data_IF_800771489669
#
_entry.id   IF_800771489669
#
_cell.length_a   1.000
_cell.length_b   1.000
_cell.length_c   1.000
_cell.angle_alpha   90.00
_cell.angle_beta   90.00
_cell.angle_gamma   90.00
#
_symmetry.space_group_name_H-M   'P 1'
#
loop_
_entity.id
_entity.type
_entity.pdbx_description
1 polymer ?
#
# COMPACT_ATOMS: atom_id res chain seq x y z
N UNK A 1 6.27 27.62 -26.16
CA UNK A 1 6.13 27.66 -24.85
C UNK A 1 7.54 27.79 -24.16
N UNK A 2 7.53 28.37 -23.39
CA UNK A 2 8.70 28.08 -22.69
C UNK A 2 8.37 27.25 -21.29
N UNK A 3 9.04 26.07 -20.68
CA UNK A 3 9.20 25.22 -19.93
C UNK A 3 8.96 26.30 -18.55
N UNK A 4 8.39 26.81 -17.75
CA UNK A 4 8.71 27.00 -16.18
C UNK A 4 9.88 26.18 -15.84
N UNK A 5 11.11 26.63 -15.16
CA UNK A 5 11.98 25.70 -14.52
C UNK A 5 11.90 25.75 -12.93
N UNK A 6 12.15 24.81 -12.30
CA UNK A 6 12.19 24.65 -10.93
C UNK A 6 12.33 25.63 -9.60
N UNK A 7 13.28 26.73 -10.23
CA UNK A 7 13.98 27.94 -9.91
C UNK A 7 12.39 29.01 -10.12
N UNK A 8 11.96 28.87 -11.03
CA UNK A 8 10.79 30.07 -10.99
C UNK A 8 9.47 30.05 -10.33
N UNK A 9 9.19 29.12 -9.27
CA UNK A 9 8.15 28.38 -8.28
C UNK A 9 8.75 28.40 -7.00
N UNK A 10 9.11 29.22 -5.89
CA UNK A 10 9.47 28.16 -4.53
C UNK A 10 7.14 27.63 -3.93
N UNK A 11 7.52 26.18 -4.31
CA UNK A 11 6.56 25.95 -3.31
C UNK A 11 6.40 26.25 -1.94
N UNK A 12 5.56 26.52 -1.15
CA UNK A 12 6.11 26.65 -0.01
C UNK A 12 6.08 25.51 0.66
N UNK A 13 6.80 25.30 2.01
CA UNK A 13 7.27 24.45 2.35
C UNK A 13 5.87 23.76 3.10
N UNK A 14 5.00 24.64 3.75
CA UNK A 14 4.05 24.34 4.30
C UNK A 14 3.08 23.60 2.96
N UNK A 15 2.79 24.03 1.63
CA UNK A 15 1.74 22.96 0.64
C UNK A 15 3.10 21.49 0.62
N UNK A 16 3.95 21.67 0.49
CA UNK A 16 4.87 20.44 0.12
C UNK A 16 4.75 19.67 1.55
N UNK A 17 4.58 19.65 2.35
CA UNK A 17 4.59 18.88 3.57
C UNK A 17 3.03 17.97 3.50
N UNK A 18 1.94 19.46 3.48
CA UNK A 18 0.47 18.63 2.96
C UNK A 18 0.29 17.91 2.18
N UNK A 19 0.95 18.22 1.08
CA UNK A 19 0.74 17.43 -0.53
C UNK A 19 1.34 15.51 0.24
N UNK A 20 2.02 15.08 1.06
CA UNK A 20 2.93 14.21 1.27
C UNK A 20 2.09 13.35 2.18
N UNK A 21 1.28 14.79 3.45
CA UNK A 21 1.32 13.73 4.58
C UNK A 21 -0.55 13.49 3.78
N UNK A 22 -1.12 13.83 2.56
CA UNK A 22 -2.72 13.60 1.95
C UNK A 22 -2.18 12.49 1.15
N UNK A 23 -0.64 12.68 0.12
CA UNK A 23 -0.86 11.24 0.05
C UNK A 23 -0.67 9.89 0.82
N UNK A 24 0.23 10.38 1.88
CA UNK A 24 0.22 9.22 2.56
C UNK A 24 -1.21 8.29 3.38
N UNK A 25 -1.98 9.31 3.74
CA UNK A 25 -3.54 9.09 3.70
C UNK A 25 -4.36 8.34 2.23
N UNK A 26 -4.26 8.88 1.25
CA UNK A 26 -4.66 8.22 0.12
C UNK A 26 -4.04 7.13 -0.21
N UNK A 27 -3.32 6.21 0.06
CA UNK A 27 -2.49 5.20 0.02
C UNK A 27 -2.92 4.02 0.80
N UNK A 28 -3.51 2.82 0.18
CA UNK A 28 -3.69 1.86 0.99
C UNK A 28 -2.85 1.18 1.56
N UNK A 29 -1.42 0.68 1.14
CA UNK A 29 -0.41 0.43 1.01
C UNK A 29 0.20 1.24 2.24
N UNK A 30 0.20 2.27 2.19
CA UNK A 30 1.15 3.07 3.21
C UNK A 30 0.19 3.09 4.44
N UNK A 31 -1.36 3.01 4.58
CA UNK A 31 -2.16 2.61 6.02
C UNK A 31 -1.74 1.29 6.04
N UNK A 32 -1.72 0.47 5.44
CA UNK A 32 -1.51 -1.12 6.01
C UNK A 32 -0.33 -1.65 6.41
N UNK A 33 1.32 -0.79 5.70
CA UNK A 33 2.15 -1.10 6.08
C UNK A 33 3.30 0.21 7.12
N UNK A 34 3.89 -0.08 8.25
CA UNK A 34 4.64 0.41 9.21
C UNK A 34 5.73 0.96 8.12
N UNK A 35 5.36 2.71 7.76
CA UNK A 35 6.99 3.08 7.49
C UNK A 35 8.10 3.17 7.87
N UNK A 36 9.18 2.49 7.54
CA UNK A 36 10.56 2.69 7.96
C UNK A 36 11.39 3.64 7.37
N UNK A 37 12.30 4.71 8.27
CA UNK A 37 12.93 5.49 7.37
C UNK A 37 14.25 4.62 6.64
N UNK A 38 14.71 5.62 5.85
CA UNK A 38 15.61 4.79 4.60
C UNK A 38 16.68 5.65 4.43
N UNK A 39 18.12 5.43 4.38
CA UNK A 39 18.99 6.58 3.96
C UNK A 39 18.83 6.74 2.31
N UNK A 40 19.34 7.52 2.01
CA UNK A 40 19.52 7.36 0.78
C UNK A 40 20.00 6.70 -0.10
N UNK A 41 20.12 5.85 -1.19
CA UNK A 41 20.48 5.16 -1.72
C UNK A 41 20.12 3.78 -1.95
N UNK A 42 20.76 2.76 -2.31
CA UNK A 42 20.29 1.19 -2.30
C UNK A 42 21.18 0.64 -0.95
N UNK A 43 20.32 -0.43 -0.17
CA UNK A 43 19.92 -1.03 0.99
C UNK A 43 19.86 -2.34 1.10
N UNK A 44 20.69 -2.91 1.82
CA UNK A 44 20.50 -4.51 2.23
C UNK A 44 19.64 -4.63 3.90
N UNK A 45 18.51 -5.41 3.37
CA UNK A 45 17.94 -5.50 4.95
C UNK A 45 17.97 -6.72 5.22
N UNK A 46 18.46 -7.24 6.18
CA UNK A 46 18.50 -8.99 6.47
C UNK A 46 17.08 -9.22 6.80
N UNK A 47 17.02 -10.39 6.34
CA UNK A 47 16.00 -11.32 6.88
C UNK A 47 16.31 -12.49 7.55
N UNK A 48 15.94 -12.88 8.49
CA UNK A 48 16.56 -14.29 8.89
C UNK A 48 15.40 -15.28 8.74
N UNK A 49 16.02 -15.90 7.51
CA UNK A 49 15.22 -17.09 7.04
C UNK A 49 15.45 -18.49 8.24
N UNK A 50 16.45 -18.65 9.12
CA UNK A 50 16.35 -19.72 10.03
C UNK A 50 15.83 -19.19 11.39
N UNK A 51 15.43 -19.14 12.52
CA UNK A 51 15.03 -18.67 13.45
C UNK A 51 15.84 -19.69 14.51
N UNK A 52 16.67 -19.21 15.15
CA UNK A 52 17.09 -20.24 16.28
C UNK A 52 15.90 -21.38 16.74
N UNK A 53 16.50 -22.55 17.21
CA UNK A 53 15.44 -23.44 18.12
C UNK A 53 16.40 -23.82 19.50
N UNK A 54 15.32 -23.43 20.42
CA UNK A 54 15.89 -23.97 21.78
C UNK A 54 15.86 -25.12 21.95
N UNK A 55 17.01 -26.02 22.50
CA UNK A 55 17.04 -27.68 22.71
C UNK A 55 17.07 -27.22 24.02
N UNK A 56 16.35 -28.63 24.79
CA UNK A 56 16.29 -29.04 25.96
C UNK A 56 17.35 -30.12 26.33
N UNK A 57 18.25 -29.56 27.29
CA UNK A 57 19.53 -30.59 27.30
C UNK A 57 19.40 -31.36 28.59
N UNK A 58 19.98 -32.11 28.99
CA UNK A 58 19.23 -32.85 30.81
C UNK A 58 21.12 -32.25 30.97
N UNK A 59 20.52 -32.90 32.37
CA UNK A 59 22.01 -32.68 33.22
C UNK A 59 23.35 -32.99 32.97
N UNK A 60 24.34 -32.34 32.67
CA UNK A 60 25.23 -32.66 31.90
C UNK A 60 25.52 -32.81 30.38
N UNK A 61 24.12 -32.84 29.82
CA UNK A 61 24.34 -32.61 28.37
C UNK A 61 24.92 -31.89 27.56
N UNK A 62 25.79 -32.72 26.42
CA UNK A 62 26.50 -31.63 25.06
C UNK A 62 25.58 -30.54 24.81
N UNK A 63 25.93 -29.41 24.87
CA UNK A 63 25.07 -28.20 23.79
C UNK A 63 25.13 -28.30 22.42
N UNK A 64 24.48 -28.48 21.03
CA UNK A 64 24.58 -28.72 19.79
C UNK A 64 23.90 -26.90 19.57
N UNK A 65 24.96 -26.23 18.70
CA UNK A 65 25.05 -24.99 18.14
C UNK A 65 23.71 -25.02 16.89
N UNK A 66 22.80 -24.00 17.42
CA UNK A 66 21.66 -24.21 16.51
C UNK A 66 22.18 -23.39 15.32
N UNK A 67 22.21 -23.82 14.11
CA UNK A 67 22.55 -22.84 13.02
C UNK A 67 20.91 -21.64 12.84
N UNK A 68 21.68 -20.28 12.27
CA UNK A 68 21.26 -19.21 12.11
C UNK A 68 21.04 -19.12 11.05
N UNK A 69 20.18 -18.64 10.05
CA UNK A 69 20.56 -18.49 8.27
C UNK A 69 20.03 -16.85 8.46
N UNK A 70 20.78 -15.68 7.80
CA UNK A 70 20.14 -14.65 7.22
C UNK A 70 20.26 -14.29 5.73
N UNK A 71 19.13 -13.96 5.09
CA UNK A 71 19.33 -13.80 4.01
C UNK A 71 19.48 -12.11 3.42
N UNK A 72 19.81 -11.39 2.74
CA UNK A 72 20.19 -10.34 2.15
C UNK A 72 18.79 -9.86 1.22
N UNK A 73 18.06 -8.87 1.02
CA UNK A 73 17.34 -8.37 0.48
C UNK A 73 17.52 -6.80 0.34
N UNK A 74 17.83 -6.71 -1.09
CA UNK A 74 18.08 -5.46 -2.07
C UNK A 74 17.21 -4.99 -2.14
N UNK A 75 16.94 -3.74 -1.09
CA UNK A 75 16.11 -2.88 -1.38
C UNK A 75 16.56 -1.49 -2.39
N UNK A 76 16.16 -1.16 -3.63
CA UNK A 76 16.38 -0.04 -4.12
C UNK A 76 15.26 0.93 -4.46
N UNK A 77 15.43 2.18 -3.95
CA UNK A 77 14.33 3.54 -4.18
C UNK A 77 14.34 3.43 -5.56
N UNK A 78 12.77 4.11 -5.67
CA UNK A 78 12.11 4.33 -6.86
C UNK A 78 11.59 5.95 -6.64
N UNK A 79 11.38 6.55 -7.97
CA UNK A 79 10.96 7.95 -7.58
C UNK A 79 9.75 8.04 -8.31
N UNK A 80 8.79 8.41 -7.83
CA UNK A 80 7.34 8.72 -8.15
C UNK A 80 7.54 10.56 -8.39
N UNK A 81 6.63 10.82 -9.22
CA UNK A 81 6.42 12.24 -9.67
C UNK A 81 5.06 12.80 -10.33
N UNK A 82 4.44 13.70 -9.71
CA UNK A 82 3.75 14.77 -11.18
C UNK A 82 4.19 15.97 -11.05
N UNK A 83 3.94 15.71 -12.60
CA UNK A 83 3.97 17.28 -13.31
C UNK A 83 2.77 18.04 -13.52
N UNK A 84 2.52 19.02 -13.59
CA UNK A 84 1.16 20.08 -13.52
C UNK A 84 1.88 21.18 -14.11
N UNK A 85 0.89 21.51 -14.97
CA UNK A 85 0.92 22.71 -15.86
C UNK A 85 -0.36 23.63 -16.13
N UNK A 86 0.06 24.40 -15.97
CA UNK A 86 -0.74 25.61 -15.66
C UNK A 86 -0.81 27.07 -16.93
N UNK A 87 -2.11 27.52 -17.05
CA UNK A 87 -1.65 28.32 -17.98
C UNK A 87 -0.93 29.94 -17.45
N UNK A 88 -0.33 30.65 -18.45
CA UNK A 88 -0.34 32.19 -18.12
C UNK A 88 -0.91 33.18 -17.92
N UNK A 89 -2.74 32.99 -17.54
CA UNK A 89 -3.11 33.80 -17.19
C UNK A 89 -3.22 33.69 -15.99
N UNK A 90 -3.01 32.43 -15.50
CA UNK A 90 -2.96 32.41 -13.53
C UNK A 90 -2.22 32.88 -13.16
N UNK A 91 -1.20 33.21 -13.60
CA UNK A 91 0.12 34.18 -13.29
C UNK A 91 -0.39 35.54 -13.22
N UNK A 92 -1.17 35.89 -14.05
CA UNK A 92 -1.95 37.22 -13.81
C UNK A 92 -3.22 37.13 -13.24
N UNK A 93 -3.65 36.34 -12.61
CA UNK A 93 -4.74 36.56 -11.61
C UNK A 93 -4.06 36.87 -10.23
N UNK A 94 -5.09 37.85 -9.94
CA UNK A 94 -4.79 38.20 -8.32
C UNK A 94 -4.56 36.84 -7.55
N UNK A 95 -3.76 37.31 -6.38
CA UNK A 95 -2.81 36.23 -5.34
C UNK A 95 -3.65 35.61 -5.20
N UNK A 96 -5.11 35.35 -4.38
CA UNK A 96 -5.77 34.58 -3.96
C UNK A 96 -6.58 33.39 -4.79
N UNK A 97 -6.70 33.96 -6.20
CA UNK A 97 -6.87 33.51 -7.29
C UNK A 97 -5.90 31.95 -7.55
N UNK A 98 -4.54 32.65 -7.58
CA UNK A 98 -3.44 31.77 -7.44
C UNK A 98 -2.98 30.94 -6.30
N UNK A 99 -3.23 31.53 -5.32
CA UNK A 99 -3.41 30.52 -4.04
C UNK A 99 -4.52 29.28 -4.07
N UNK A 100 -5.40 29.88 -4.53
CA UNK A 100 -7.20 28.46 -4.43
C UNK A 100 -6.39 27.44 -5.80
N UNK A 101 -5.92 28.12 -7.34
CA UNK A 101 -5.43 27.03 -7.69
C UNK A 101 -4.41 25.97 -7.47
N UNK A 102 -2.98 26.55 -7.17
CA UNK A 102 -2.45 25.98 -5.96
C UNK A 102 -2.44 24.94 -5.13
N UNK A 103 -3.46 25.26 -3.93
CA UNK A 103 -4.37 24.53 -3.60
C UNK A 103 -5.41 23.31 -4.05
N UNK A 104 -5.61 23.55 -5.21
CA UNK A 104 -5.96 22.53 -5.99
C UNK A 104 -5.25 21.20 -6.35
N UNK A 105 -4.36 21.88 -7.59
CA UNK A 105 -3.52 21.46 -7.80
C UNK A 105 -2.39 20.60 -7.11
N UNK A 106 -1.95 20.87 -5.52
CA UNK A 106 -1.77 20.36 -4.28
C UNK A 106 -2.50 18.91 -4.39
N UNK A 107 -3.80 19.33 -4.33
CA UNK A 107 -4.81 18.47 -3.86
C UNK A 107 -4.85 17.15 -4.54
N UNK A 108 -4.79 17.71 -6.03
CA UNK A 108 -5.07 16.69 -7.55
C UNK A 108 -3.84 15.77 -7.03
N UNK A 109 -2.68 16.12 -7.18
CA UNK A 109 -1.34 15.61 -6.69
C UNK A 109 -1.03 14.78 -5.86
N UNK A 110 -1.71 14.77 -4.57
CA UNK A 110 -1.69 14.12 -3.60
C UNK A 110 -2.04 12.54 -3.80
N UNK A 111 -3.36 12.51 -4.72
CA UNK A 111 -4.66 11.72 -4.65
C UNK A 111 -3.68 11.18 -5.97
N UNK A 112 -3.16 11.87 -7.11
CA UNK A 112 -2.10 11.29 -8.30
C UNK A 112 -0.76 10.30 -7.78
N UNK A 113 -0.29 11.02 -6.57
CA UNK A 113 1.03 10.10 -5.57
C UNK A 113 0.14 8.82 -4.62
N UNK A 114 -0.40 9.16 -4.36
CA UNK A 114 -1.04 7.64 -3.46
C UNK A 114 -1.60 6.62 -4.04
N UNK A 115 -2.60 7.23 -5.60
CA UNK A 115 -2.84 6.09 -6.64
C UNK A 115 -1.17 5.54 -6.90
N UNK A 116 -0.32 6.37 -7.27
CA UNK A 116 0.81 5.66 -8.26
C UNK A 116 1.31 4.88 -6.86
N UNK A 117 1.61 5.39 -5.67
CA UNK A 117 2.30 4.04 -4.59
C UNK A 117 1.38 2.86 -4.71
N UNK A 118 0.51 2.87 -4.55
CA UNK A 118 -0.56 1.85 -4.25
C UNK A 118 -0.41 1.04 -5.89
N UNK A 119 -0.63 1.41 -7.13
CA UNK A 119 -0.54 0.78 -8.54
C UNK A 119 1.44 0.51 -8.69
N UNK A 120 2.27 0.76 -7.86
CA UNK A 120 3.92 1.04 -8.17
C UNK A 120 3.92 -0.34 -7.01
N UNK A 121 3.95 -0.57 -5.72
CA UNK A 121 3.80 -1.57 -4.88
C UNK A 121 3.16 -2.20 -4.86
N UNK A 122 2.01 -2.18 -5.22
CA UNK A 122 1.10 -3.70 -4.85
C UNK A 122 1.18 -4.27 -6.57
N UNK A 123 1.27 -3.89 -7.65
CA UNK A 123 0.97 -4.54 -8.80
C UNK A 123 2.25 -3.93 -9.77
N UNK A 124 3.26 -3.49 -9.56
CA UNK A 124 4.33 -2.65 -10.34
C UNK A 124 3.84 -2.29 -11.61
N UNK A 125 2.77 -1.68 -11.90
CA UNK A 125 2.17 -0.97 -12.94
C UNK A 125 3.00 0.69 -12.79
N UNK A 126 3.30 0.79 -14.02
CA UNK A 126 3.23 2.58 -14.03
C UNK A 126 2.25 3.77 -13.98
N UNK A 127 1.69 4.19 -13.65
CA UNK A 127 0.81 5.07 -13.41
C UNK A 127 0.09 5.44 -14.77
N UNK A 128 1.59 6.23 -15.25
CA UNK A 128 1.25 6.57 -16.79
C UNK A 128 0.99 5.82 -17.71
N UNK A 129 1.26 4.43 -17.90
CA UNK A 129 1.39 3.94 -19.33
C UNK A 129 0.83 2.94 -18.74
N UNK A 130 -0.07 2.42 -17.89
CA UNK A 130 -0.65 0.88 -17.13
C UNK A 130 -0.01 0.08 -17.57
N UNK A 131 1.32 -0.22 -17.66
CA UNK A 131 1.91 -1.25 -17.98
C UNK A 131 2.86 -1.84 -16.97
N UNK A 132 3.38 -2.80 -16.55
CA UNK A 132 4.47 -3.25 -16.04
C UNK A 132 5.47 -2.22 -15.96
N UNK A 133 5.48 -2.34 -14.85
CA UNK A 133 7.52 -1.89 -15.07
C UNK A 133 8.65 -2.89 -14.76
N UNK A 134 9.29 -2.42 -15.28
CA UNK A 134 10.64 -3.47 -14.88
C UNK A 134 11.72 -2.51 -14.12
N UNK A 135 11.50 -1.36 -13.62
CA UNK A 135 11.96 -0.68 -12.83
C UNK A 135 11.71 -0.94 -11.33
N UNK A 136 10.95 -1.72 -10.89
CA UNK A 136 9.80 -2.07 -9.85
C UNK A 136 10.22 -4.25 -9.73
N UNK A 137 11.24 -4.43 -9.30
CA UNK A 137 11.30 -6.07 -9.26
C UNK A 137 10.38 -6.89 -8.74
N UNK A 138 10.14 -6.75 -7.45
CA UNK A 138 8.92 -7.15 -6.77
C UNK A 138 7.72 -6.13 -6.04
N UNK A 139 6.40 -6.61 -6.97
CA UNK A 139 5.42 -5.91 -5.51
C UNK A 139 4.43 -6.99 -5.18
N UNK A 140 3.87 -6.58 -4.66
CA UNK A 140 2.94 -7.57 -3.69
C UNK A 140 2.36 -8.51 -4.34
N UNK A 141 1.84 -8.27 -5.35
CA UNK A 141 0.83 -9.01 -6.68
C UNK A 141 1.96 -10.76 -6.64
N UNK A 142 3.49 -10.59 -6.64
CA UNK A 142 4.26 -11.56 -6.37
C UNK A 142 4.29 -12.58 -5.68
N UNK A 143 3.65 -12.32 -4.74
CA UNK A 143 2.96 -13.48 -3.74
C UNK A 143 2.95 -14.72 -4.04
N UNK A 144 3.64 -15.91 -3.60
CA UNK A 144 3.00 -17.02 -3.48
C UNK A 144 2.66 -17.48 -2.60
N UNK A 145 1.64 -16.94 -1.57
CA UNK A 145 0.27 -17.35 -0.76
C UNK A 145 -0.73 -16.65 -1.38
N UNK A 146 -1.43 -16.98 -2.44
CA UNK A 146 -2.67 -16.35 -3.07
C UNK A 146 -3.78 -17.33 -3.11
N UNK A 147 -4.99 -17.47 -2.62
CA UNK A 147 -6.46 -18.03 -2.71
C UNK A 147 -7.21 -17.28 -3.90
N UNK A 148 -7.56 -18.61 -4.99
CA UNK A 148 -8.40 -18.20 -5.56
C UNK A 148 -9.79 -17.81 -5.32
N UNK A 149 -10.71 -17.12 -5.84
CA UNK A 149 -12.07 -16.42 -5.61
C UNK A 149 -12.64 -18.10 -6.63
N UNK A 150 -13.29 -18.53 -6.03
CA UNK A 150 -13.82 -19.76 -6.44
C UNK A 150 -15.52 -19.20 -6.07
N UNK A 151 -16.08 -18.36 -7.66
CA UNK A 151 -17.68 -17.99 -8.33
C UNK A 151 -17.71 -16.87 -7.08
N UNK A 152 -19.17 -17.06 -6.23
CA UNK A 152 -19.32 -15.89 -5.33
C UNK A 152 -18.71 -15.95 -3.79
N UNK A 153 -18.73 -17.06 -3.42
CA UNK A 153 -17.70 -17.17 -2.20
C UNK A 153 -16.59 -15.81 -1.69
N UNK A 154 -16.87 -14.87 -1.23
CA UNK A 154 -15.84 -14.15 -0.96
C UNK A 154 -15.33 -14.04 0.42
N UNK A 155 -16.50 -14.93 1.20
CA UNK A 155 -16.10 -14.77 2.82
C UNK A 155 -15.02 -16.14 3.30
N UNK A 156 -15.48 -17.17 2.14
CA UNK A 156 -14.47 -18.79 2.30
C UNK A 156 -12.94 -18.08 1.64
N UNK A 157 -13.05 -16.92 0.85
CA UNK A 157 -11.91 -16.52 -0.13
C UNK A 157 -10.75 -15.87 1.39
N UNK A 158 -11.50 -14.80 2.10
CA UNK A 158 -10.98 -14.07 2.59
C UNK A 158 -10.16 -15.02 4.28
N UNK A 159 -11.69 -15.97 5.08
CA UNK A 159 -11.00 -16.79 5.70
C UNK A 159 -9.83 -17.79 5.19
N UNK A 160 -9.62 -18.03 4.28
CA UNK A 160 -8.61 -19.08 3.66
C UNK A 160 -7.20 -18.70 3.96
N UNK A 161 -7.10 -16.88 3.43
CA UNK A 161 -6.44 -16.09 3.11
C UNK A 161 -6.01 -15.48 4.38
N UNK A 162 -6.32 -15.28 5.44
CA UNK A 162 -6.75 -14.80 6.58
C UNK A 162 -5.63 -16.27 7.65
N UNK A 163 -6.20 -17.90 7.37
CA UNK A 163 -5.54 -18.65 7.77
C UNK A 163 -3.88 -19.36 7.04
N UNK A 164 -3.93 -18.70 6.35
CA UNK A 164 -2.35 -18.75 5.60
C UNK A 164 -1.68 -18.07 6.45
N UNK A 165 -2.19 -17.15 7.16
CA UNK A 165 -1.61 -15.86 7.75
C UNK A 165 -1.19 -15.92 8.78
N UNK A 166 -2.27 -16.69 9.73
CA UNK A 166 -2.11 -17.14 10.71
C UNK A 166 -1.08 -19.25 10.75
N UNK A 167 -1.02 -19.77 10.18
CA UNK A 167 -0.52 -20.84 9.92
C UNK A 167 0.85 -20.64 9.84
N UNK A 168 1.28 -18.94 9.39
CA UNK A 168 2.56 -19.03 8.97
C UNK A 168 3.06 -17.60 10.79
N UNK A 169 2.30 -17.98 11.16
CA UNK A 169 2.41 -17.32 12.73
C UNK A 169 2.25 -16.18 13.25
N UNK A 170 1.19 -15.53 12.06
CA UNK A 170 1.30 -14.05 12.46
C UNK A 170 0.06 -13.73 12.30
N UNK A 171 -0.53 -12.54 13.06
CA UNK A 171 -2.27 -12.12 12.71
C UNK A 171 -2.36 -11.26 12.01
N UNK A 172 -3.50 -11.43 11.08
CA UNK A 172 -4.03 -10.46 10.13
C UNK A 172 -4.43 -9.23 10.81
N UNK A 173 -3.94 -8.05 10.23
CA UNK A 173 -3.96 -6.75 10.96
C UNK A 173 -5.58 -5.88 10.25
N UNK A 174 -4.97 -5.73 8.93
CA UNK A 174 -5.88 -5.21 8.13
C UNK A 174 -6.02 -5.58 6.74
N UNK A 175 -7.61 -5.41 5.98
CA UNK A 175 -7.62 -5.86 5.13
C UNK A 175 -7.88 -4.95 4.09
N UNK A 176 -7.08 -4.94 2.65
CA UNK A 176 -7.26 -4.26 1.33
C UNK A 176 -8.40 -4.55 0.11
N UNK A 177 -9.14 -4.20 0.27
CA UNK A 177 -10.36 -4.96 -0.99
C UNK A 177 -10.68 -3.82 -2.18
N UNK A 178 -11.10 -4.45 -2.92
CA UNK A 178 -11.84 -3.43 -4.13
C UNK A 178 -13.36 -3.32 -3.86
N UNK A 179 -13.97 -1.85 -4.32
CA UNK A 179 -14.94 -2.02 -3.72
C UNK A 179 -16.34 -3.26 -4.31
N UNK A 180 -15.55 -3.28 -5.65
CA UNK A 180 -16.45 -4.62 -6.44
C UNK A 180 -16.52 -5.91 -5.27
N UNK A 181 -15.14 -5.82 -4.45
CA UNK A 181 -15.64 -7.42 -3.46
C UNK A 181 -16.42 -6.99 -2.57
N UNK A 182 -16.33 -5.57 -1.72
CA UNK A 182 -17.34 -4.91 -0.67
C UNK A 182 -18.88 -5.52 -1.07
N UNK A 183 -18.94 -5.01 -2.29
CA UNK A 183 -20.31 -4.86 -3.28
C UNK A 183 -20.77 -6.24 -3.24
N UNK A 184 -20.16 -7.60 -3.19
CA UNK A 184 -20.19 -9.14 -3.35
C UNK A 184 -20.37 -9.69 -1.99
N UNK A 185 -19.86 -8.89 -1.04
CA UNK A 185 -20.13 -9.72 0.30
C UNK A 185 -20.99 -9.13 0.87
N UNK A 186 -21.52 -7.72 0.52
CA UNK A 186 -22.99 -6.92 0.91
C UNK A 186 -24.41 -7.89 0.17
N UNK A 187 -23.70 -8.05 -0.70
CA UNK A 187 -25.18 -8.46 -1.70
C UNK A 187 -25.35 -10.41 -1.62
N UNK A 188 -24.29 -10.93 -0.75
CA UNK A 188 -24.12 -12.45 -0.13
C UNK A 188 -25.39 -12.89 0.61
N UNK A 189 -26.13 -13.82 0.24
CA UNK A 189 -27.45 -14.07 1.11
C UNK A 189 -27.51 -15.57 1.67
N UNK A 190 -27.84 -16.00 2.34
CA UNK A 190 -28.58 -17.64 3.48
C UNK A 190 -29.32 -17.70 2.18
N UNK A 191 -29.34 -19.28 3.06
CA UNK A 191 -30.24 -20.39 1.98
C UNK A 191 -32.02 -20.02 2.31
N UNK A 192 -32.14 -19.02 3.46
CA UNK A 192 -33.41 -18.33 3.20
C UNK A 192 -33.79 -16.67 2.64
N UNK A 193 -32.45 -16.39 2.18
CA UNK A 193 -32.58 -14.96 1.20
C UNK A 193 -32.23 -13.89 2.10
N UNK A 194 -31.77 -14.18 3.46
CA UNK A 194 -31.34 -12.98 3.90
C UNK A 194 -30.14 -12.71 3.92
N UNK A 195 -29.73 -11.46 4.12
CA UNK A 195 -28.45 -10.82 3.75
C UNK A 195 -27.42 -11.72 4.90
N UNK A 196 -26.66 -12.00 4.98
CA UNK A 196 -25.36 -12.56 5.32
C UNK A 196 -24.28 -11.75 6.38
N UNK A 197 -23.86 -10.33 5.71
CA UNK A 197 -23.50 -9.24 6.18
C UNK A 197 -24.57 -7.90 5.90
N UNK A 198 -25.55 -7.60 6.97
CA UNK A 198 -26.18 -6.74 6.67
C UNK A 198 -26.14 -5.27 7.05
N UNK A 199 -24.37 -5.33 7.85
CA UNK A 199 -23.83 -4.41 7.94
C UNK A 199 -23.35 -3.90 7.43
N UNK A 200 -22.88 -4.54 5.98
CA UNK A 200 -21.96 -3.46 5.04
C UNK A 200 -22.87 -3.27 4.24
N UNK A 201 -23.07 -1.82 4.33
CA UNK A 201 -23.50 -1.01 3.77
C UNK A 201 -23.05 -0.71 2.43
N UNK A 202 -23.93 -0.16 1.25
CA UNK A 202 -23.52 -0.10 -0.61
C UNK A 202 -22.70 1.45 -0.45
N UNK A 203 -21.65 1.80 -0.74
CA UNK A 203 -20.92 2.60 -1.00
C UNK A 203 -20.07 2.95 0.28
N UNK A 204 -20.42 2.00 1.26
CA UNK A 204 -19.30 2.82 2.38
C UNK A 204 -18.08 1.69 2.51
N UNK A 205 -16.99 2.20 3.06
CA UNK A 205 -15.86 1.42 2.89
C UNK A 205 -15.84 0.51 4.27
N UNK A 206 -16.14 -0.36 4.33
CA UNK A 206 -15.52 -1.35 5.48
C UNK A 206 -14.82 -0.88 6.33
N UNK A 207 -15.15 -0.69 7.33
CA UNK A 207 -14.40 -0.07 8.36
C UNK A 207 -13.87 -1.59 9.69
N UNK A 208 -14.44 -2.36 9.66
CA UNK A 208 -14.21 -4.04 10.41
C UNK A 208 -14.67 -4.79 10.12
N UNK A 209 -13.62 -5.95 9.10
CA UNK A 209 -14.61 -7.08 8.61
C UNK A 209 -13.42 -8.29 9.83
N UNK A 210 -14.44 -8.84 10.47
CA UNK A 210 -13.66 -9.91 11.27
C UNK A 210 -12.61 -9.66 12.26
N UNK A 211 -12.76 -8.52 12.69
CA UNK A 211 -11.51 -8.05 13.85
C UNK A 211 -10.34 -7.18 12.69
N UNK A 212 -10.57 -7.20 11.49
CA UNK A 212 -9.66 -6.34 10.76
C UNK A 212 -10.08 -5.52 10.20
N UNK A 213 -9.09 -4.25 10.56
CA UNK A 213 -9.10 -3.06 9.95
C UNK A 213 -8.66 -2.52 8.80
#
# INVERSE_FOLDING_TARGET
>A
MAALISSDFEIPAEISQGIFEKAQKGSTLAQLSGARPQKFGKQQVWVLTSPPKAELVGEAGQKSPTPTAYAHKAVNPFKLQVTMRFSQEVQWADEDVQIGVLQDLASNASIALGRALDLVGIHKINPLTGTVSSLVKEGLVDTKQSVQLAGTKYDEAIEAAAGMIISSGYVPSGIAMDPTLSFGLSTMRDADGRKIYPEIGFGQNLTNFSGMT
#
